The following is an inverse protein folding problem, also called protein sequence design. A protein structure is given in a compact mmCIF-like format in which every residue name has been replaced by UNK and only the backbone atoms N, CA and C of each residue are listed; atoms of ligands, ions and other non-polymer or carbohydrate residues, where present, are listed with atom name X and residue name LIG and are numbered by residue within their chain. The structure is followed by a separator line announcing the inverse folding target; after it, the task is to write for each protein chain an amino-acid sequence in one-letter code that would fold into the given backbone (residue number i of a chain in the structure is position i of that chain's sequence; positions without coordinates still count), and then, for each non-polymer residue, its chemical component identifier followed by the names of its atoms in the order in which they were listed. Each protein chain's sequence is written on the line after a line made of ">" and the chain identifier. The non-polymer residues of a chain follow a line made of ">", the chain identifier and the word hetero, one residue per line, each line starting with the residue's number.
data_IF_844492345716
#
_entry.id   IF_844492345716
#
_cell.length_a   1.000
_cell.length_b   1.000
_cell.length_c   1.000
_cell.angle_alpha   90.00
_cell.angle_beta   90.00
_cell.angle_gamma   90.00
#
_symmetry.space_group_name_H-M   'P 1'
#
loop_
_entity.id
_entity.type
_entity.pdbx_description
1 polymer ?
#
# COMPACT_ATOMS: atom_id res chain seq x y z
N UNK A 1 7.64 6.13 9.62
CA UNK A 1 7.72 5.29 8.43
C UNK A 1 7.37 6.79 7.19
N UNK A 2 8.27 6.81 6.07
CA UNK A 2 7.71 7.51 4.89
C UNK A 2 7.61 6.85 3.71
N UNK A 3 6.79 7.24 2.69
CA UNK A 3 7.35 6.82 1.13
C UNK A 3 8.36 7.34 0.73
N UNK A 4 9.21 6.11 -0.15
CA UNK A 4 10.86 6.56 -0.94
C UNK A 4 10.59 7.91 -1.75
N UNK A 5 9.66 8.53 -2.01
CA UNK A 5 9.24 10.03 -2.86
C UNK A 5 7.97 10.48 -2.47
N UNK A 6 7.84 11.58 -1.49
CA UNK A 6 6.46 11.90 -0.91
C UNK A 6 6.06 12.67 -1.85
N UNK A 7 7.24 13.39 -1.85
CA UNK A 7 6.50 14.83 -3.09
C UNK A 7 6.43 14.28 -4.51
N UNK A 8 6.44 12.93 -5.08
CA UNK A 8 6.47 12.43 -6.64
C UNK A 8 4.90 12.87 -6.49
N UNK A 9 4.65 13.25 -7.87
CA UNK A 9 3.40 13.19 -8.79
C UNK A 9 2.81 12.29 -9.33
N UNK A 10 2.68 11.21 -8.66
CA UNK A 10 2.64 10.01 -9.08
C UNK A 10 0.74 9.86 -8.88
N UNK A 11 -0.18 9.50 -9.54
CA UNK A 11 -1.32 8.94 -9.61
C UNK A 11 -1.42 6.65 -8.71
N UNK A 12 -2.15 6.77 -7.52
CA UNK A 12 -2.63 5.81 -6.88
C UNK A 12 -2.52 4.29 -8.18
N UNK A 13 -3.35 4.25 -9.14
CA UNK A 13 -2.80 3.25 -10.22
C UNK A 13 -2.24 3.15 -11.32
N UNK A 14 -0.82 4.31 -10.90
CA UNK A 14 0.20 4.59 -11.38
C UNK A 14 1.32 3.86 -10.79
N UNK A 15 0.65 3.79 -8.84
CA UNK A 15 1.80 2.79 -7.76
C UNK A 15 1.61 1.80 -8.13
N UNK A 16 0.06 1.19 -8.14
CA UNK A 16 -0.33 -0.62 -8.37
C UNK A 16 0.68 -0.85 -9.75
N UNK A 17 0.23 -0.28 -10.45
CA UNK A 17 1.13 -0.90 -11.92
C UNK A 17 2.65 -1.11 -11.69
N UNK A 18 3.43 0.09 -11.11
CA UNK A 18 4.61 0.27 -11.58
C UNK A 18 5.17 -1.10 -10.17
N UNK A 19 4.48 -1.09 -9.05
CA UNK A 19 5.03 -1.82 -7.60
C UNK A 19 6.39 -1.25 -7.15
N UNK A 20 7.25 -2.66 -7.03
CA UNK A 20 8.25 -2.04 -6.57
C UNK A 20 9.74 -2.00 -8.00
N UNK A 21 9.16 -1.66 -8.75
CA UNK A 21 10.48 -1.62 -10.15
C UNK A 21 11.71 -0.79 -9.74
N UNK A 22 12.96 -1.12 -10.17
CA UNK A 22 13.58 -0.42 -9.92
C UNK A 22 13.99 0.55 -10.69
N UNK A 23 13.75 2.01 -10.40
CA UNK A 23 14.03 3.21 -10.65
C UNK A 23 12.58 3.82 -10.81
N UNK A 24 11.58 2.93 -10.08
CA UNK A 24 10.25 3.86 -9.60
C UNK A 24 10.48 3.98 -8.40
N UNK A 25 9.93 5.17 -8.16
CA UNK A 25 9.79 5.62 -6.78
C UNK A 25 8.07 5.88 -6.91
N UNK A 26 7.25 6.21 -5.56
CA UNK A 26 5.89 7.02 -5.26
C UNK A 26 5.78 7.59 -4.18
N UNK A 27 4.48 8.60 -3.86
CA UNK A 27 4.44 9.02 -2.43
C UNK A 27 3.82 8.29 -2.34
N UNK A 28 3.51 7.06 -2.27
CA UNK A 28 2.46 6.14 -1.39
C UNK A 28 3.59 4.99 -0.49
N UNK A 29 3.09 4.27 0.76
CA UNK A 29 3.45 3.24 1.02
C UNK A 29 2.10 2.39 0.54
N UNK A 30 2.83 1.22 0.10
CA UNK A 30 1.73 0.03 -0.20
C UNK A 30 1.68 -0.73 0.74
N UNK A 31 0.45 -1.38 0.86
CA UNK A 31 0.41 -2.15 2.51
C UNK A 31 -1.03 -3.27 1.97
N UNK A 32 -0.86 -4.13 2.73
CA UNK A 32 -1.91 -5.19 2.62
C UNK A 32 -2.91 -5.12 3.90
N UNK A 33 -4.25 -5.65 3.71
CA UNK A 33 -4.88 -5.98 4.31
C UNK A 33 -5.14 -7.60 5.00
N UNK A 34 -4.69 -8.61 4.12
CA UNK A 34 -4.51 -9.76 4.54
C UNK A 34 -3.16 -10.63 4.98
N UNK A 35 -3.25 -11.28 5.54
CA UNK A 35 -2.17 -11.51 6.55
C UNK A 35 -1.47 -12.85 5.49
N UNK A 36 -2.07 -13.60 4.78
CA UNK A 36 -1.83 -14.40 3.67
C UNK A 36 -1.06 -14.10 2.86
N UNK A 37 -1.36 -12.30 1.97
CA UNK A 37 -0.62 -12.05 0.98
C UNK A 37 0.56 -11.44 1.29
N UNK A 38 0.95 -11.34 2.87
CA UNK A 38 1.59 -10.95 3.36
C UNK A 38 3.12 -11.87 3.79
N UNK A 39 2.48 -13.00 3.95
CA UNK A 39 3.13 -14.50 4.12
C UNK A 39 3.61 -14.85 2.66
N UNK A 40 2.62 -14.74 1.62
CA UNK A 40 3.34 -15.24 0.19
C UNK A 40 4.52 -14.13 -0.06
N UNK A 41 4.07 -12.68 -0.19
CA UNK A 41 4.88 -11.70 -0.53
C UNK A 41 6.14 -11.65 0.26
N UNK A 42 5.91 -11.50 1.54
CA UNK A 42 7.34 -11.71 2.50
C UNK A 42 8.36 -12.60 3.05
N UNK A 43 9.17 -12.55 2.93
CA UNK A 43 10.17 -13.50 3.41
C UNK A 43 10.49 -12.82 5.14
N UNK A 44 10.35 -11.79 5.02
CA UNK A 44 10.58 -10.73 5.80
C UNK A 44 10.57 -10.28 7.17
N UNK A 45 10.25 -8.79 7.45
CA UNK A 45 9.73 -8.22 8.50
C UNK A 45 8.32 -7.94 8.71
N UNK A 46 7.52 -7.65 9.23
CA UNK A 46 5.94 -7.84 9.34
C UNK A 46 6.06 -6.62 10.34
N UNK A 47 4.83 -5.47 9.97
CA UNK A 47 4.69 -4.87 10.91
C UNK A 47 2.86 -4.72 10.49
N UNK A 48 2.06 -4.59 11.61
CA UNK A 48 0.55 -3.74 11.55
C UNK A 48 0.63 -2.47 11.76
N UNK A 49 0.23 -1.55 10.62
CA UNK A 49 -0.21 -0.28 11.14
C UNK A 49 -1.30 -0.04 11.30
N UNK A 50 -1.66 0.74 12.69
CA UNK A 50 -2.78 0.96 13.39
C UNK A 50 -3.02 2.16 12.52
N UNK A 51 -4.51 2.35 11.85
CA UNK A 51 -5.13 3.63 11.01
C UNK A 51 -5.78 4.18 12.06
N UNK A 52 -6.19 4.22 13.10
CA UNK A 52 -7.09 5.44 14.31
C UNK A 52 -5.23 6.26 14.71
N UNK A 53 -4.42 5.65 14.73
CA UNK A 53 -3.06 6.21 14.71
C UNK A 53 -2.37 6.62 13.68
N UNK A 54 -2.89 6.82 12.52
CA UNK A 54 -1.73 6.75 10.93
C UNK A 54 -1.61 8.63 10.85
N UNK A 55 -3.45 9.11 10.82
CA UNK A 55 -3.40 10.56 10.61
C UNK A 55 -3.48 10.60 9.25
N UNK A 56 -2.80 10.05 8.84
CA UNK A 56 -2.73 10.43 6.92
C UNK A 56 -3.50 9.65 6.12
N UNK A 57 -2.97 9.63 4.75
CA UNK A 57 -4.96 9.54 3.76
C UNK A 57 -4.52 8.17 3.09
N UNK A 58 -5.75 7.50 3.49
CA UNK A 58 -5.79 5.86 3.02
C UNK A 58 -6.61 5.96 1.99
N UNK A 59 -6.16 5.06 1.13
CA UNK A 59 -6.72 4.43 -0.21
C UNK A 59 -6.99 3.10 -0.25
N UNK A 60 -8.00 2.15 0.10
CA UNK A 60 -8.24 1.11 -0.41
C UNK A 60 -8.61 1.17 -1.98
N UNK A 61 -7.51 -0.27 -1.74
CA UNK A 61 -7.75 -0.88 -3.34
C UNK A 61 -7.94 -2.34 -3.32
N UNK A 62 -8.27 -3.30 -2.64
CA UNK A 62 -8.75 -4.34 -1.81
C UNK A 62 -9.85 -4.88 -2.81
N UNK A 63 -10.27 -4.40 -3.12
CA UNK A 63 -11.75 -4.45 -4.37
C UNK A 63 -12.01 -3.93 -5.95
N UNK A 64 -12.71 -4.28 -6.57
CA UNK A 64 -12.81 -3.34 -7.70
C UNK A 64 -13.33 -2.34 -7.67
N UNK A 65 -14.38 -2.07 -6.83
CA UNK A 65 -15.55 -1.44 -6.19
C UNK A 65 -14.38 -0.44 -5.77
N UNK A 66 -13.39 -0.57 -4.34
CA UNK A 66 -12.59 0.12 -3.99
C UNK A 66 -11.38 0.74 -4.70
N UNK A 67 -11.24 0.06 -5.56
CA UNK A 67 -10.14 0.89 -6.50
C UNK A 67 -10.89 2.26 -7.58
N UNK A 68 -12.03 1.65 -7.81
CA UNK A 68 -13.26 2.47 -8.73
C UNK A 68 -13.61 3.76 -7.83
N UNK A 69 -13.59 3.84 -6.67
CA UNK A 69 -14.08 4.55 -5.74
C UNK A 69 -12.34 5.72 -5.54
N UNK A 70 -11.23 4.84 -5.06
CA UNK A 70 -10.04 5.10 -5.18
C UNK A 70 -9.17 5.76 -6.94
N UNK A 71 -9.83 5.83 -7.67
CA UNK A 71 -9.22 6.90 -8.65
C UNK A 71 -8.81 5.89 -9.37
N UNK A 72 -8.67 4.49 -9.07
CA UNK A 72 -7.75 3.21 -9.41
C UNK A 72 -8.38 3.07 -10.70
N UNK A 73 -7.84 3.28 -11.98
CA UNK A 73 -7.97 2.98 -13.06
C UNK A 73 -7.25 1.93 -14.10
N UNK A 74 -7.59 1.17 -15.32
CA UNK A 74 -7.49 0.21 -15.93
C UNK A 74 -7.38 -1.22 -15.46
N UNK A 75 -7.59 -2.47 -16.23
CA UNK A 75 -7.24 -3.91 -16.52
C UNK A 75 -6.54 -4.25 -15.32
N UNK A 76 -4.75 -3.49 -15.58
CA UNK A 76 -4.00 -4.38 -14.77
C UNK A 76 -3.94 -4.30 -13.68
N UNK A 77 -3.95 -2.73 -13.20
CA UNK A 77 -3.91 -1.86 -11.87
C UNK A 77 -5.05 -2.61 -10.95
N UNK A 78 -6.05 -2.94 -11.36
CA UNK A 78 -7.04 -3.29 -10.58
C UNK A 78 -6.67 -4.27 -10.14
N UNK A 79 -6.33 -5.49 -11.12
CA UNK A 79 -5.99 -6.56 -10.88
C UNK A 79 -5.22 -7.13 -9.85
N UNK A 80 -4.10 -5.81 -10.08
CA UNK A 80 -2.85 -6.29 -9.67
C UNK A 80 -3.87 -5.99 -7.56
N UNK A 81 -4.16 -4.79 -7.72
CA UNK A 81 -4.69 -4.51 -6.06
C UNK A 81 -5.55 -5.21 -5.49
N UNK A 82 -6.79 -5.99 -6.57
CA UNK A 82 -7.78 -6.69 -5.89
C UNK A 82 -6.48 -8.41 -5.32
N UNK A 83 -5.99 -8.70 -6.00
CA UNK A 83 -4.69 -9.89 -5.91
C UNK A 83 -3.88 -9.81 -4.41
N UNK A 84 -3.48 -8.32 -5.04
CA UNK A 84 -3.27 -8.03 -3.08
C UNK A 84 -3.27 -7.39 -2.07
N UNK A 85 -4.92 -7.55 -1.83
CA UNK A 85 -5.37 -6.72 -1.28
C UNK A 85 -5.14 -5.59 -0.80
N UNK A 86 -4.62 -4.48 -1.73
CA UNK A 86 -3.70 -3.42 -1.58
C UNK A 86 -4.80 -2.16 -1.17
N UNK A 87 -4.05 -1.56 -0.16
CA UNK A 87 -4.29 -0.32 0.80
C UNK A 87 -3.31 0.17 0.77
N UNK A 88 -3.20 1.25 -0.06
CA UNK A 88 -1.95 3.19 -0.21
C UNK A 88 -2.18 3.72 1.14
N UNK A 89 -0.84 3.54 1.57
CA UNK A 89 -0.81 4.83 2.59
C UNK A 89 -0.01 5.89 2.07
N UNK A 90 -0.94 7.57 2.02
CA UNK A 90 0.22 8.85 1.66
C UNK A 90 0.03 9.35 3.06
N UNK A 91 1.68 9.41 3.15
CA UNK A 91 2.08 10.22 4.43
C UNK A 91 2.93 10.13 5.43
N UNK A 92 3.02 10.09 6.39
CA UNK A 92 3.87 9.72 7.40
C UNK A 92 3.24 8.75 8.68
N UNK A 93 4.15 7.65 8.95
CA UNK A 93 3.55 6.89 9.89
C UNK A 93 3.90 7.02 10.76
N UNK A 94 3.08 7.50 11.81
CA UNK A 94 4.14 7.63 13.34
C UNK A 94 4.51 5.91 13.83
N UNK A 95 5.40 6.17 14.48
CA UNK A 95 5.82 5.24 15.52
C UNK A 95 5.12 4.30 16.37
N UNK A 96 3.91 5.03 16.93
CA UNK A 96 2.87 4.77 17.61
C UNK A 96 1.88 3.90 16.75
N UNK A 97 2.08 4.69 15.68
CA UNK A 97 1.06 3.50 14.54
C UNK A 97 1.49 2.16 14.52
N UNK A 98 2.92 2.00 14.48
CA UNK A 98 3.41 0.55 13.91
C UNK A 98 3.46 -0.83 14.92
N UNK A 99 3.27 -1.75 14.97
CA UNK A 99 3.18 -2.54 16.11
C UNK A 99 3.79 -4.01 15.47
N UNK A 100 4.83 -4.71 15.90
CA UNK A 100 5.84 -5.51 15.39
C UNK A 100 5.03 -6.99 15.70
N UNK A 101 5.08 -7.70 14.28
CA UNK A 101 4.44 -8.77 14.31
C UNK A 101 5.55 -9.78 14.43
N UNK A 102 6.80 -9.74 13.79
CA UNK A 102 7.58 -10.81 14.03
C UNK A 102 8.01 -11.29 12.26
N UNK A 103 8.79 -11.92 12.27
CA UNK A 103 9.31 -12.63 11.08
C UNK A 103 8.11 -13.53 10.49
N UNK A 104 7.47 -12.80 9.29
CA UNK A 104 7.03 -13.70 8.42
C UNK A 104 7.72 -14.86 7.50
#
# INVERSE_FOLDING_TARGET
>A
MRAKNPNMSCLPGGRVSNGSKPGFTSRYISTTKDVGVLEEWNEGRAVRIDLDEFGGRVIDASTQAACAAGGIRGATANRLAENSEEVLLEGFVPSGAVRWLGKV
#
